data_IF_777724533224
#
_entry.id   IF_777724533224
#
_cell.length_a   1.000
_cell.length_b   1.000
_cell.length_c   1.000
_cell.angle_alpha   90.00
_cell.angle_beta   90.00
_cell.angle_gamma   90.00
#
_symmetry.space_group_name_H-M   'P 1'
#
loop_
_entity.id
_entity.type
_entity.pdbx_description
1 polymer ?
#
# COMPACT_ATOMS: atom_id res chain seq x y z
N UNK A 1 -1.13 16.61 1.04
CA UNK A 1 0.11 17.29 0.70
C UNK A 1 1.01 16.42 -0.43
N UNK A 2 0.98 16.67 -1.32
CA UNK A 2 2.07 15.57 -1.80
C UNK A 2 3.81 16.23 -1.49
N UNK A 3 3.44 16.40 0.18
CA UNK A 3 4.92 16.29 0.51
C UNK A 3 6.29 16.17 0.11
N UNK A 4 6.26 16.00 -0.54
CA UNK A 4 8.57 16.23 -1.30
C UNK A 4 9.14 14.82 -1.14
N UNK A 5 8.95 13.30 -1.37
CA UNK A 5 9.66 12.69 -1.59
C UNK A 5 10.82 12.86 -2.57
N UNK A 6 11.16 14.28 -2.77
CA UNK A 6 11.70 14.27 -3.73
C UNK A 6 13.60 14.18 -3.33
N UNK A 7 13.72 13.56 -4.56
CA UNK A 7 14.97 13.51 -5.74
C UNK A 7 14.32 13.17 -6.98
N UNK A 8 13.07 12.55 -7.08
CA UNK A 8 12.72 11.78 -8.44
C UNK A 8 11.38 12.41 -9.26
N UNK A 9 10.03 12.66 -8.76
CA UNK A 9 9.32 13.13 -9.21
C UNK A 9 8.88 14.70 -9.23
N UNK A 10 9.80 15.27 -9.24
CA UNK A 10 8.93 16.99 -9.11
C UNK A 10 10.65 17.93 -10.03
N UNK A 11 9.63 17.81 -11.27
CA UNK A 11 10.43 19.18 -11.71
C UNK A 11 10.72 20.99 -10.76
N UNK A 12 9.47 20.80 -9.74
CA UNK A 12 9.28 22.27 -9.20
C UNK A 12 8.12 22.11 -9.25
N UNK A 13 7.31 23.22 -7.90
CA UNK A 13 6.48 24.05 -8.37
C UNK A 13 5.60 24.69 -8.94
N UNK A 14 4.62 24.85 -9.67
CA UNK A 14 4.26 25.61 -11.05
C UNK A 14 3.01 26.56 -10.44
N UNK A 15 2.76 27.34 -10.73
CA UNK A 15 1.14 27.97 -10.73
C UNK A 15 -0.02 27.45 -11.75
N UNK A 16 -1.04 27.23 -10.91
CA UNK A 16 -2.21 26.95 -11.70
C UNK A 16 -2.70 27.34 -12.75
N UNK A 17 -2.08 28.65 -13.08
CA UNK A 17 -2.28 29.14 -14.27
C UNK A 17 -1.68 28.72 -15.55
N UNK A 18 -0.59 28.14 -15.59
CA UNK A 18 0.15 27.34 -15.96
C UNK A 18 -0.41 26.09 -16.34
N UNK A 19 -0.85 25.19 -15.39
CA UNK A 19 -1.68 24.11 -15.98
C UNK A 19 -3.00 24.18 -16.83
N UNK A 20 -3.56 25.05 -16.56
CA UNK A 20 -5.05 25.67 -17.44
C UNK A 20 -4.38 26.01 -18.18
N UNK A 21 -3.14 26.81 -18.42
CA UNK A 21 -2.57 27.49 -20.04
C UNK A 21 -2.14 26.10 -20.79
N UNK A 22 -2.04 24.81 -20.61
CA UNK A 22 -1.68 23.52 -20.94
C UNK A 22 -2.79 23.08 -21.16
N UNK A 23 -3.65 22.76 -20.46
CA UNK A 23 -5.17 22.19 -21.21
C UNK A 23 -5.85 23.36 -21.87
N UNK A 24 -5.75 24.37 -22.31
CA UNK A 24 -5.95 25.25 -23.43
C UNK A 24 -5.03 25.04 -24.92
N UNK A 25 -3.87 25.38 -24.73
CA UNK A 25 -2.81 24.62 -25.77
C UNK A 25 -3.48 23.45 -26.27
N UNK A 26 -3.50 21.94 -25.65
CA UNK A 26 -3.90 21.12 -25.83
C UNK A 26 -5.45 20.73 -26.46
N UNK A 27 -5.96 21.90 -25.82
CA UNK A 27 -7.79 21.85 -26.58
C UNK A 27 -8.54 20.90 -26.01
N UNK A 28 -7.99 20.56 -24.40
CA UNK A 28 -8.64 19.76 -23.30
C UNK A 28 -9.47 20.20 -22.53
N UNK A 29 -10.50 19.84 -22.21
CA UNK A 29 -11.03 20.28 -20.93
C UNK A 29 -9.89 20.24 -19.47
N UNK A 30 -10.66 21.20 -19.00
CA UNK A 30 -10.00 21.19 -17.24
C UNK A 30 -9.35 19.97 -17.15
N UNK A 31 -8.34 19.82 -16.01
CA UNK A 31 -8.00 18.42 -15.46
C UNK A 31 -8.61 18.15 -14.54
N UNK A 32 -8.41 16.97 -13.85
CA UNK A 32 -9.21 16.95 -12.59
C UNK A 32 -8.41 17.19 -11.64
N UNK A 33 -9.03 18.05 -10.83
CA UNK A 33 -8.46 18.88 -9.26
C UNK A 33 -7.70 17.81 -8.74
N UNK A 34 -7.54 16.75 -8.32
CA UNK A 34 -6.63 15.78 -7.65
C UNK A 34 -4.83 15.67 -8.85
N UNK A 35 -4.83 15.76 -10.12
CA UNK A 35 -4.03 15.78 -11.17
C UNK A 35 -3.72 17.13 -10.82
N UNK A 36 -4.23 18.21 -10.96
CA UNK A 36 -4.19 19.74 -11.18
C UNK A 36 -3.94 20.31 -9.93
N UNK A 37 -3.69 19.41 -8.60
CA UNK A 37 -2.92 19.57 -7.44
C UNK A 37 -1.44 19.15 -7.56
N UNK A 38 -1.23 18.04 -8.07
CA UNK A 38 -0.10 16.99 -8.51
C UNK A 38 0.60 18.05 -9.45
N UNK A 39 0.08 18.59 -10.44
CA UNK A 39 0.87 19.34 -11.55
C UNK A 39 1.52 20.76 -10.77
N UNK A 40 0.27 21.15 -9.89
CA UNK A 40 0.85 23.02 -9.24
C UNK A 40 2.28 22.12 -8.26
N UNK A 41 2.04 21.30 -7.43
CA UNK A 41 3.03 21.08 -6.48
C UNK A 41 4.23 20.71 -6.58
N UNK A 42 4.25 19.70 -8.04
CA UNK A 42 5.64 19.36 -8.56
C UNK A 42 5.84 19.00 -10.14
N UNK A 43 5.10 19.37 -10.81
CA UNK A 43 5.17 19.97 -11.99
C UNK A 43 5.58 18.48 -12.91
N UNK A 44 5.20 17.23 -12.60
CA UNK A 44 5.63 15.98 -12.69
C UNK A 44 6.92 15.59 -12.80
N UNK A 45 7.66 14.79 -13.07
CA UNK A 45 8.79 14.15 -13.09
C UNK A 45 9.66 12.99 -13.83
N UNK A 46 10.58 12.36 -13.33
CA UNK A 46 11.23 11.81 -14.06
C UNK A 46 11.36 10.86 -12.96
N UNK A 47 10.34 10.01 -12.64
CA UNK A 47 10.24 8.72 -11.44
C UNK A 47 11.70 8.13 -11.90
N UNK A 48 12.44 7.59 -10.30
CA UNK A 48 13.51 6.44 -10.61
C UNK A 48 13.03 5.11 -10.02
N UNK A 49 12.96 4.10 -10.45
CA UNK A 49 12.40 2.73 -9.90
C UNK A 49 11.18 3.10 -8.97
N UNK A 50 10.17 3.50 -9.43
CA UNK A 50 8.63 3.56 -9.11
C UNK A 50 7.99 2.36 -9.82
N UNK A 51 7.20 1.78 -9.18
CA UNK A 51 6.59 0.53 -9.74
C UNK A 51 4.95 0.78 -9.75
N UNK A 52 4.06 -0.15 -10.38
CA UNK A 52 2.92 -0.10 -10.20
C UNK A 52 2.59 -1.65 -10.77
N UNK A 53 1.70 -2.19 -10.11
CA UNK A 53 0.79 -3.17 -10.35
C UNK A 53 -0.73 -2.87 -11.00
N UNK A 54 -0.75 -3.64 -12.53
CA UNK A 54 -1.45 -3.65 -12.73
C UNK A 54 -2.74 -5.68 -13.19
N UNK A 55 -3.69 -5.72 -12.34
CA UNK A 55 -4.23 -6.73 -12.91
C UNK A 55 -4.76 -6.61 -14.13
N UNK A 56 -4.72 -7.97 -15.09
CA UNK A 56 -4.91 -7.45 -16.47
C UNK A 56 -5.49 -9.21 -16.26
N UNK A 57 -6.80 -8.95 -17.01
CA UNK A 57 -8.02 -10.57 -17.26
C UNK A 57 -6.86 -11.86 -17.05
N UNK A 58 -5.83 -11.85 -17.54
CA UNK A 58 -5.39 -13.14 -17.69
C UNK A 58 -4.04 -13.37 -16.68
N UNK A 59 -3.09 -11.65 -16.25
CA UNK A 59 -2.36 -11.93 -15.73
C UNK A 59 -1.99 -10.83 -14.80
N UNK A 60 -0.85 -10.76 -13.74
CA UNK A 60 -0.50 -9.38 -12.79
C UNK A 60 0.69 -8.92 -13.72
N UNK A 61 0.54 -7.60 -14.33
CA UNK A 61 2.03 -7.08 -15.14
C UNK A 61 2.85 -5.95 -13.38
N UNK A 62 4.02 -6.03 -13.29
CA UNK A 62 4.19 -5.24 -12.43
C UNK A 62 5.37 -4.45 -13.74
N UNK A 63 5.34 -2.78 -13.56
CA UNK A 63 5.45 -2.16 -14.72
C UNK A 63 6.16 -1.19 -13.68
N UNK A 64 7.48 -0.43 -14.25
CA UNK A 64 8.34 0.87 -13.99
C UNK A 64 7.54 1.76 -14.45
N UNK A 65 7.55 2.91 -13.94
CA UNK A 65 6.94 4.40 -14.73
C UNK A 65 8.34 4.92 -14.70
N UNK A 66 8.64 5.31 -15.90
CA UNK A 66 9.59 6.18 -16.37
C UNK A 66 9.66 7.52 -16.08
N UNK A 67 8.21 7.63 -16.13
CA UNK A 67 8.13 9.52 -16.40
C UNK A 67 6.55 9.91 -16.06
N UNK A 68 6.46 10.78 -15.06
CA UNK A 68 5.13 11.44 -14.73
C UNK A 68 4.90 12.68 -15.57
N UNK A 69 4.43 12.77 -16.50
CA UNK A 69 4.35 14.15 -17.02
C UNK A 69 4.38 14.97 -16.56
N UNK A 70 4.95 16.11 -16.67
CA UNK A 70 4.84 17.54 -15.90
C UNK A 70 4.85 18.69 -17.31
N UNK A 71 4.31 19.90 -16.56
CA UNK A 71 4.61 20.97 -17.28
C UNK A 71 5.45 21.79 -18.08
N UNK A 72 7.04 21.51 -17.04
CA UNK A 72 7.97 21.57 -17.14
C UNK A 72 8.73 23.00 -17.68
N UNK A 73 8.12 24.13 -18.87
CA UNK A 73 8.31 25.32 -18.26
C UNK A 73 6.88 25.65 -19.59
N UNK A 74 6.45 27.11 -19.11
CA UNK A 74 4.95 27.48 -19.86
C UNK A 74 5.53 27.82 -21.03
N UNK A 75 6.60 27.92 -21.87
CA UNK A 75 7.02 27.95 -23.40
C UNK A 75 7.61 27.28 -23.94
N UNK A 76 7.98 25.83 -23.22
CA UNK A 76 8.54 24.75 -23.77
C UNK A 76 7.44 23.57 -23.60
N UNK A 77 6.58 23.45 -24.61
CA UNK A 77 5.64 22.42 -24.28
C UNK A 77 5.70 21.59 -25.48
N UNK A 78 7.32 21.24 -26.50
CA UNK A 78 7.04 20.45 -26.93
C UNK A 78 7.15 18.83 -26.60
N UNK A 79 7.36 18.73 -25.73
CA UNK A 79 7.66 16.75 -25.17
C UNK A 79 5.62 16.53 -24.99
N UNK A 80 4.89 17.54 -23.88
CA UNK A 80 3.82 17.16 -24.29
C UNK A 80 3.00 17.15 -25.25
N UNK A 81 3.28 18.65 -26.16
CA UNK A 81 2.25 18.51 -27.59
C UNK A 81 2.65 16.94 -28.59
N UNK A 82 4.00 16.88 -28.52
CA UNK A 82 4.15 15.78 -29.68
C UNK A 82 3.84 14.73 -28.85
N UNK A 83 3.89 14.06 -27.60
CA UNK A 83 3.32 12.87 -27.29
C UNK A 83 1.59 13.02 -27.20
N UNK A 84 1.41 13.70 -26.83
CA UNK A 84 0.04 14.19 -26.86
C UNK A 84 -0.75 15.00 -28.24
N UNK A 85 0.14 14.79 -29.26
CA UNK A 85 -0.49 15.58 -30.49
C UNK A 85 -1.36 14.52 -31.03
N UNK A 86 -2.61 14.90 -31.95
CA UNK A 86 -3.49 14.15 -32.38
C UNK A 86 -2.69 13.43 -33.10
N UNK A 87 -1.98 13.79 -33.92
CA UNK A 87 -1.35 12.87 -35.35
C UNK A 87 -0.14 11.47 -34.62
N UNK A 88 0.20 11.81 -33.49
CA UNK A 88 0.95 10.78 -32.87
C UNK A 88 -0.03 10.07 -32.01
N UNK A 89 -1.33 10.80 -31.43
CA UNK A 89 -1.59 9.68 -30.59
C UNK A 89 -2.69 8.82 -31.18
N UNK A 90 -3.46 9.01 -32.03
CA UNK A 90 -4.25 8.62 -33.41
C UNK A 90 -4.10 7.19 -33.23
N UNK A 91 -4.32 6.06 -32.72
CA UNK A 91 -4.56 4.82 -32.48
C UNK A 91 -3.91 4.15 -31.42
N UNK A 92 -3.54 5.29 -30.48
CA UNK A 92 -2.69 4.67 -29.35
C UNK A 92 -3.52 4.46 -27.66
N UNK A 93 -4.25 5.90 -27.75
CA UNK A 93 -5.57 5.95 -26.67
C UNK A 93 -6.80 6.32 -26.80
N UNK A 94 -8.12 5.82 -26.06
CA UNK A 94 -9.38 6.73 -26.20
C UNK A 94 -9.41 8.21 -26.41
N UNK A 95 -10.24 8.31 -27.57
CA UNK A 95 -10.47 10.14 -27.89
C UNK A 95 -10.40 10.97 -26.20
N UNK A 96 -9.96 12.02 -25.79
CA UNK A 96 -9.89 12.99 -24.86
C UNK A 96 -9.93 12.38 -23.55
N UNK A 97 -8.44 11.00 -24.11
CA UNK A 97 -7.35 10.82 -22.76
C UNK A 97 -6.51 11.44 -22.38
N UNK A 98 -5.91 11.72 -21.74
CA UNK A 98 -4.56 12.46 -21.48
C UNK A 98 -3.22 11.53 -21.11
N UNK A 99 -2.43 10.95 -21.58
CA UNK A 99 -1.30 10.46 -21.60
C UNK A 99 -0.51 11.33 -19.94
N UNK A 100 -0.25 10.46 -18.90
CA UNK A 100 0.28 11.21 -17.78
C UNK A 100 1.33 10.38 -17.30
N UNK A 101 1.54 9.09 -17.66
CA UNK A 101 2.93 8.66 -17.55
C UNK A 101 3.13 7.28 -18.82
N UNK A 102 4.31 6.80 -18.98
CA UNK A 102 5.02 5.70 -19.84
C UNK A 102 5.71 4.61 -18.88
N UNK A 103 5.95 3.60 -19.54
CA UNK A 103 6.34 2.67 -18.44
C UNK A 103 7.87 2.16 -19.39
N UNK A 104 8.78 1.48 -18.87
CA UNK A 104 9.75 0.91 -19.12
C UNK A 104 9.70 0.17 -20.60
N UNK A 105 9.00 0.06 -20.98
CA UNK A 105 8.37 -1.05 -22.27
C UNK A 105 7.72 0.15 -23.15
N UNK A 106 7.16 1.46 -23.18
CA UNK A 106 6.59 2.36 -23.77
C UNK A 106 5.11 2.04 -23.88
N UNK A 107 4.32 0.93 -23.10
CA UNK A 107 3.19 1.22 -22.66
C UNK A 107 2.67 2.38 -21.76
N UNK A 108 1.27 2.86 -21.54
CA UNK A 108 0.98 3.69 -21.11
C UNK A 108 0.19 3.70 -19.83
N UNK A 109 -0.07 5.47 -19.40
CA UNK A 109 -0.73 5.53 -18.39
C UNK A 109 -1.35 6.86 -18.75
N UNK A 110 -2.78 6.97 -18.43
CA UNK A 110 -3.80 7.83 -19.35
C UNK A 110 -4.98 7.72 -18.21
N UNK A 111 -5.23 9.48 -17.80
CA UNK A 111 -6.44 10.01 -17.13
C UNK A 111 -7.79 10.19 -18.21
N UNK A 112 -8.64 9.52 -17.95
CA UNK A 112 -9.69 10.05 -18.56
C UNK A 112 -10.34 11.24 -18.74
N UNK A 113 -10.34 12.17 -19.22
CA UNK A 113 -11.25 13.17 -19.56
C UNK A 113 -12.93 13.43 -20.52
N UNK A 114 -13.11 12.58 -20.49
CA UNK A 114 -14.55 12.31 -20.96
C UNK A 114 -15.73 12.51 -19.60
N UNK A 115 -16.74 13.10 -20.03
CA UNK A 115 -18.02 12.94 -19.17
C UNK A 115 -18.14 11.84 -18.29
N UNK A 116 -17.95 10.35 -18.39
CA UNK A 116 -18.56 9.46 -17.82
C UNK A 116 -16.67 8.66 -17.74
N UNK A 117 -16.35 8.86 -16.59
CA UNK A 117 -15.17 7.98 -15.86
C UNK A 117 -14.46 8.88 -16.00
N UNK A 118 -14.97 10.60 -15.75
CA UNK A 118 -14.00 11.75 -15.84
C UNK A 118 -12.83 11.54 -14.36
N UNK A 119 -11.79 11.60 -14.85
CA UNK A 119 -10.30 11.03 -13.73
C UNK A 119 -9.84 9.68 -13.23
N UNK A 120 -10.71 8.83 -13.98
CA UNK A 120 -10.32 7.34 -13.96
C UNK A 120 -8.86 7.13 -14.66
N UNK A 121 -8.42 6.17 -14.08
CA UNK A 121 -6.51 6.61 -14.29
C UNK A 121 -6.72 4.81 -14.95
N UNK A 122 -6.06 4.91 -16.45
CA UNK A 122 -6.12 3.96 -17.30
C UNK A 122 -4.68 3.15 -17.79
N UNK A 123 -4.29 1.90 -17.77
CA UNK A 123 -2.69 1.37 -18.38
C UNK A 123 -3.55 0.89 -20.03
N UNK A 124 -2.79 1.90 -20.71
CA UNK A 124 -3.13 1.19 -21.81
C UNK A 124 -1.63 0.08 -22.30
N UNK A 125 -1.72 -0.58 -22.77
CA UNK A 125 -0.69 -1.94 -22.94
C UNK A 125 -0.29 -1.68 -24.59
N UNK A 126 0.54 -1.33 -24.97
CA UNK A 126 1.56 -1.25 -26.33
C UNK A 126 1.99 -2.37 -26.84
N UNK A 127 1.78 -3.58 -26.31
CA UNK A 127 2.57 -5.03 -27.07
C UNK A 127 1.48 -5.40 -27.37
N UNK A 128 -0.03 -5.43 -27.35
CA UNK A 128 -1.50 -6.02 -27.64
C UNK A 128 -1.32 -5.12 -28.99
N UNK A 129 -1.00 -5.68 -30.11
CA UNK A 129 -1.08 -5.29 -31.79
C UNK A 129 -2.89 -5.05 -31.57
N UNK A 130 -2.87 -3.99 -32.31
CA UNK A 130 -4.24 -3.19 -33.09
C UNK A 130 -3.80 -3.01 -34.09
N UNK A 131 -4.68 -3.72 -34.81
CA UNK A 131 -4.90 -3.99 -36.05
C UNK A 131 -6.11 -3.27 -36.73
N UNK A 132 -5.90 -1.63 -37.11
CA UNK A 132 -6.98 -0.67 -36.93
C UNK A 132 -6.24 0.07 -38.41
N UNK A 133 -6.47 -0.31 -39.91
CA UNK A 133 -6.88 0.27 -40.44
C UNK A 133 -8.53 1.10 -40.73
N UNK A 134 -8.14 2.41 -40.78
CA UNK A 134 -9.68 3.13 -41.32
C UNK A 134 -9.84 4.11 -39.86
N UNK A 135 -9.53 5.74 -39.90
CA UNK A 135 -9.57 6.70 -39.00
C UNK A 135 -10.88 7.17 -38.95
N UNK A 136 -11.61 7.17 -38.02
CA UNK A 136 -12.61 8.53 -37.36
C UNK A 136 -13.25 8.10 -36.37
N UNK A 137 -12.74 8.24 -34.83
CA UNK A 137 -13.89 7.86 -33.78
C UNK A 137 -13.73 6.56 -32.99
N UNK A 138 -12.88 6.48 -32.31
CA UNK A 138 -12.66 5.13 -31.30
C UNK A 138 -13.39 5.66 -29.74
N UNK A 139 -14.44 4.76 -29.24
CA UNK A 139 -14.93 4.70 -27.89
C UNK A 139 -13.81 3.85 -27.16
N UNK A 140 -14.35 3.90 -25.49
CA UNK A 140 -12.86 2.93 -24.95
C UNK A 140 -13.35 1.98 -25.00
N UNK A 141 -14.86 1.29 -24.96
CA UNK A 141 -15.37 0.33 -25.83
C UNK A 141 -14.63 -0.60 -26.61
N UNK A 142 -13.82 -0.01 -27.81
CA UNK A 142 -13.08 -0.24 -28.71
C UNK A 142 -11.76 -0.59 -28.69
N UNK A 143 -11.24 -0.24 -27.23
CA UNK A 143 -9.88 -0.31 -27.27
C UNK A 143 -9.35 -1.70 -26.75
N UNK A 144 -9.43 -3.06 -26.58
CA UNK A 144 -8.87 -4.27 -26.13
C UNK A 144 -8.07 -4.52 -25.44
N UNK A 145 -6.82 -3.37 -25.27
CA UNK A 145 -5.65 -2.81 -24.76
C UNK A 145 -5.50 -1.81 -23.47
N UNK A 146 -7.23 -1.53 -23.46
CA UNK A 146 -6.92 -0.55 -22.33
C UNK A 146 -7.64 -0.97 -21.22
N UNK A 147 -6.86 -0.88 -20.17
CA UNK A 147 -7.51 -1.69 -18.72
C UNK A 147 -7.55 -0.01 -17.64
N UNK A 148 -8.75 -0.13 -17.31
CA UNK A 148 -8.89 0.59 -15.37
C UNK A 148 -8.34 0.08 -14.53
N UNK A 149 -7.14 1.09 -14.43
CA UNK A 149 -6.36 0.54 -12.80
C UNK A 149 -6.90 1.31 -12.12
N UNK A 150 -7.05 2.50 -12.07
CA UNK A 150 -7.72 3.31 -10.41
C UNK A 150 -8.95 4.47 -10.90
N UNK A 151 -10.07 4.61 -9.83
CA UNK A 151 -10.94 5.02 -9.63
C UNK A 151 -10.38 6.86 -9.91
N UNK A 152 -9.32 7.12 -8.90
CA UNK A 152 -8.66 8.52 -9.32
C UNK A 152 -7.45 8.71 -9.81
N UNK A 153 -6.72 9.73 -9.75
CA UNK A 153 -5.30 10.58 -9.56
C UNK A 153 -4.56 9.87 -8.73
N UNK A 154 -5.40 10.20 -7.60
CA UNK A 154 -4.96 10.07 -5.96
C UNK A 154 -4.64 8.59 -5.82
N UNK A 155 -5.77 7.66 -6.18
CA UNK A 155 -5.96 6.10 -5.40
C UNK A 155 -4.54 5.23 -6.64
N UNK A 156 -4.66 6.20 -7.59
CA UNK A 156 -3.47 5.64 -8.83
C UNK A 156 -2.37 5.71 -7.86
N UNK A 157 -1.71 7.24 -7.57
CA UNK A 157 -0.66 8.05 -6.86
C UNK A 157 0.22 7.00 -5.71
N UNK A 158 -1.07 6.80 -5.31
CA UNK A 158 -1.06 5.97 -3.39
C UNK A 158 -0.41 4.30 -3.62
N UNK A 159 -1.16 3.94 -5.23
CA UNK A 159 -0.77 2.55 -5.37
C UNK A 159 0.69 2.42 -5.64
N UNK A 160 1.82 3.50 -5.97
CA UNK A 160 2.85 2.95 -6.57
C UNK A 160 4.26 2.56 -5.31
N UNK A 161 4.71 1.79 -5.97
CA UNK A 161 6.13 1.23 -4.51
C UNK A 161 7.24 2.16 -5.26
N UNK A 162 8.11 2.37 -3.92
CA UNK A 162 9.43 2.96 -4.70
C UNK A 162 10.24 2.08 -4.34
N UNK A 163 11.17 0.96 -5.34
CA UNK A 163 11.87 0.16 -5.06
C UNK A 163 13.32 0.07 -4.28
N UNK A 164 13.89 1.74 -4.48
CA UNK A 164 15.05 1.87 -4.04
C UNK A 164 15.65 2.05 -3.00
N UNK A 165 14.86 2.24 -2.29
CA UNK A 165 14.53 2.77 -0.75
C UNK A 165 15.31 1.39 -0.04
N UNK A 166 14.69 0.26 -0.01
CA UNK A 166 14.67 -0.99 0.35
C UNK A 166 15.89 -1.86 -0.01
N UNK A 167 16.62 -1.55 -1.22
CA UNK A 167 17.76 -1.66 -1.96
C UNK A 167 19.00 -1.01 -1.25
N UNK A 168 19.16 0.31 -0.80
CA UNK A 168 20.23 1.13 -0.89
C UNK A 168 20.19 1.24 0.95
N UNK A 169 18.81 0.99 1.76
CA UNK A 169 19.19 0.82 2.96
C UNK A 169 18.43 -0.37 3.30
N UNK A 170 19.14 -1.25 4.43
CA UNK A 170 19.06 -2.45 4.75
C UNK A 170 17.72 -2.04 5.82
N UNK A 171 16.73 -2.20 5.35
CA UNK A 171 15.21 -1.77 6.45
C UNK A 171 15.45 -2.81 7.58
N UNK A 172 15.24 -4.29 6.65
CA UNK A 172 15.03 -5.11 8.12
C UNK A 172 16.04 -4.80 8.85
N UNK A 173 17.71 -4.84 9.02
CA UNK A 173 18.99 -4.87 9.75
C UNK A 173 18.21 -2.94 10.45
N UNK A 174 17.68 -2.42 9.65
CA UNK A 174 17.39 -0.94 10.80
C UNK A 174 16.33 -1.09 11.61
N UNK A 175 15.28 -1.87 11.05
CA UNK A 175 13.49 -2.59 12.38
C UNK A 175 14.72 -3.56 12.91
N UNK A 176 15.12 -4.49 12.73
CA UNK A 176 15.56 -5.34 14.17
C UNK A 176 16.05 -4.80 14.81
N UNK A 177 17.71 -3.86 14.35
CA UNK A 177 18.52 -3.22 14.95
C UNK A 177 17.36 -2.32 16.37
N UNK A 178 16.38 -1.75 15.79
CA UNK A 178 15.62 -0.21 16.45
C UNK A 178 16.33 0.94 16.39
N UNK A 179 16.86 1.07 15.43
CA UNK A 179 16.96 2.53 14.78
C UNK A 179 15.94 3.71 14.09
N UNK A 180 15.94 4.03 15.47
CA UNK A 180 14.97 5.06 14.96
C UNK A 180 15.23 5.95 14.68
N UNK A 181 15.94 6.43 15.18
CA UNK A 181 16.78 7.56 13.79
C UNK A 181 16.76 7.88 12.96
N UNK A 182 17.51 6.49 12.18
CA UNK A 182 17.72 6.54 10.58
C UNK A 182 16.43 6.02 9.86
N UNK A 183 15.47 4.97 10.92
CA UNK A 183 14.01 4.75 9.94
C UNK A 183 13.09 5.87 9.97
N UNK A 184 13.32 7.08 10.90
CA UNK A 184 12.63 8.52 10.85
C UNK A 184 13.31 9.41 9.52
N UNK A 185 14.70 9.41 9.59
CA UNK A 185 14.95 10.01 8.66
C UNK A 185 15.08 9.44 7.23
N UNK A 186 14.64 8.19 7.25
CA UNK A 186 14.21 7.20 5.79
C UNK A 186 12.27 8.07 5.52
N UNK A 187 11.96 7.92 6.48
CA UNK A 187 10.17 8.34 6.68
C UNK A 187 10.58 9.81 5.98
N UNK A 188 11.05 10.64 6.34
CA UNK A 188 11.00 11.81 6.29
C UNK A 188 11.75 12.30 4.80
N UNK A 189 12.55 11.20 4.70
CA UNK A 189 12.98 11.04 2.89
C UNK A 189 12.17 10.73 1.87
N UNK A 190 10.56 10.01 2.71
CA UNK A 190 9.73 9.34 1.73
C UNK A 190 9.84 8.04 1.49
N UNK A 191 10.35 7.61 2.46
CA UNK A 191 10.00 5.90 2.43
C UNK A 191 8.35 5.45 3.10
N UNK A 192 7.50 4.97 2.22
CA UNK A 192 6.37 4.62 2.45
C UNK A 192 6.43 3.78 3.83
N UNK A 193 5.58 4.32 4.74
CA UNK A 193 5.50 3.93 5.97
C UNK A 193 4.46 2.57 6.13
N UNK A 194 4.09 1.90 4.90
CA UNK A 194 3.25 0.76 4.25
C UNK A 194 4.47 -0.04 3.76
N UNK A 195 5.75 0.43 3.20
CA UNK A 195 6.70 -0.19 2.78
C UNK A 195 6.71 -1.79 2.71
N UNK A 196 7.36 -2.30 2.24
CA UNK A 196 7.46 -4.05 2.18
C UNK A 196 8.76 -4.41 1.82
N UNK A 197 9.13 -5.29 2.28
CA UNK A 197 10.24 -6.34 2.19
C UNK A 197 10.03 -7.05 1.00
N UNK A 198 11.15 -7.71 0.48
CA UNK A 198 11.27 -8.90 -0.41
C UNK A 198 10.05 -10.05 -0.33
N UNK A 199 10.17 -10.36 0.86
CA UNK A 199 8.93 -11.04 1.43
C UNK A 199 7.30 -10.55 1.68
N UNK A 200 7.20 -9.60 0.78
CA UNK A 200 5.47 -8.39 1.12
C UNK A 200 5.68 -7.80 2.87
N UNK A 201 6.54 -8.20 3.68
CA UNK A 201 6.27 -7.85 4.87
C UNK A 201 6.59 -6.31 5.17
N UNK A 202 5.45 -5.65 6.16
CA UNK A 202 5.31 -4.17 5.80
C UNK A 202 6.73 -3.73 7.27
N UNK A 203 7.01 -2.49 7.25
CA UNK A 203 7.89 -2.28 8.20
C UNK A 203 7.21 -3.12 9.59
N UNK A 204 6.03 -2.44 9.85
CA UNK A 204 4.85 -3.22 10.80
C UNK A 204 5.42 -3.99 11.81
N UNK A 205 5.18 -5.16 10.34
CA UNK A 205 5.18 -6.41 10.18
C UNK A 205 6.87 -6.69 11.27
N UNK A 206 8.16 -6.47 10.18
CA UNK A 206 9.35 -6.55 11.02
C UNK A 206 9.42 -5.63 12.71
N UNK A 207 8.64 -4.78 12.55
CA UNK A 207 9.13 -4.22 13.87
C UNK A 207 8.28 -5.20 14.69
N UNK A 208 6.93 -5.26 14.73
CA UNK A 208 6.24 -6.46 15.74
C UNK A 208 7.03 -7.67 15.66
N UNK A 209 7.45 -8.45 15.13
CA UNK A 209 8.19 -9.69 14.97
C UNK A 209 10.00 -9.55 15.78
N UNK A 210 10.23 -8.14 15.57
CA UNK A 210 11.50 -7.91 16.49
C UNK A 210 11.41 -6.86 17.59
N UNK A 211 10.02 -6.94 18.04
CA UNK A 211 9.98 -6.43 19.79
C UNK A 211 9.93 -4.96 19.97
N UNK A 212 10.01 -4.11 18.51
CA UNK A 212 10.57 -2.89 18.47
C UNK A 212 9.45 -1.41 18.75
N UNK A 213 9.17 -1.80 20.08
CA UNK A 213 8.31 -0.61 20.25
C UNK A 213 8.45 1.26 19.78
N UNK A 214 9.87 1.39 20.03
CA UNK A 214 9.78 2.88 19.88
C UNK A 214 9.56 2.47 18.09
N UNK A 215 9.97 2.30 16.95
CA UNK A 215 9.49 2.18 15.86
C UNK A 215 8.39 1.94 15.84
N UNK A 216 7.62 1.10 16.16
CA UNK A 216 6.16 0.87 16.43
C UNK A 216 4.99 2.33 16.37
N UNK A 217 5.83 2.81 17.73
CA UNK A 217 5.25 4.18 17.95
C UNK A 217 5.70 5.66 16.68
N UNK A 218 6.95 5.43 15.87
CA UNK A 218 7.11 5.96 14.70
C UNK A 218 6.54 5.71 13.81
N UNK A 219 6.18 4.11 13.71
CA UNK A 219 5.26 4.24 12.39
C UNK A 219 4.10 4.70 12.31
N UNK A 220 3.38 4.34 13.37
CA UNK A 220 2.11 5.18 14.18
C UNK A 220 2.11 6.46 14.04
N UNK A 221 2.91 7.54 14.16
CA UNK A 221 2.96 8.80 14.08
C UNK A 221 3.57 8.89 12.19
N UNK A 222 3.65 7.94 11.87
CA UNK A 222 3.70 8.47 9.80
C UNK A 222 1.85 7.55 9.27
N UNK A 223 1.48 7.31 10.40
CA UNK A 223 -0.03 6.66 9.55
C UNK A 223 0.33 5.32 8.95
N UNK A 224 1.40 4.38 9.51
CA UNK A 224 1.53 3.20 9.06
C UNK A 224 0.19 2.42 9.21
N UNK A 225 -0.30 1.50 8.54
CA UNK A 225 -0.86 -0.12 8.50
C UNK A 225 -0.43 -0.37 9.47
N UNK A 226 -1.27 -1.00 10.46
CA UNK A 226 -1.08 -2.71 11.59
C UNK A 226 -1.63 -4.01 10.85
N UNK A 227 -2.35 -3.96 10.07
CA UNK A 227 -3.08 -5.03 9.42
C UNK A 227 -2.28 -6.16 9.35
N UNK A 228 -2.31 -7.08 10.63
CA UNK A 228 -1.35 -8.58 10.35
C UNK A 228 -0.26 -8.23 11.29
N UNK A 229 0.20 -7.00 11.78
CA UNK A 229 1.31 -6.89 12.85
C UNK A 229 1.06 -7.96 14.07
N UNK A 230 0.18 -7.53 14.69
CA UNK A 230 -0.10 -8.39 16.08
C UNK A 230 -0.44 -9.99 15.42
N UNK A 231 -0.37 -10.16 14.29
CA UNK A 231 -0.25 -11.48 14.17
C UNK A 231 1.47 -12.06 14.08
N UNK A 232 2.23 -11.04 13.80
CA UNK A 232 3.65 -11.31 13.97
C UNK A 232 4.15 -11.44 15.22
N UNK A 233 4.13 -10.44 15.85
CA UNK A 233 4.09 -10.38 17.71
C UNK A 233 3.97 -11.15 18.28
N UNK A 234 3.09 -11.79 18.22
CA UNK A 234 2.41 -13.17 18.88
C UNK A 234 3.17 -14.00 18.52
N UNK A 235 3.04 -14.15 17.25
CA UNK A 235 4.03 -15.68 16.72
C UNK A 235 5.51 -15.85 16.95
N UNK A 236 6.08 -14.69 16.81
CA UNK A 236 7.29 -14.07 16.86
C UNK A 236 7.52 -14.47 18.77
N UNK A 237 6.38 -14.59 19.69
CA UNK A 237 6.62 -14.16 21.30
C UNK A 237 6.90 -12.49 21.64
N UNK A 238 7.23 -11.64 21.03
CA UNK A 238 7.32 -10.27 21.10
C UNK A 238 5.88 -9.62 21.84
N UNK A 239 5.86 -10.07 23.40
CA UNK A 239 4.77 -9.82 23.92
C UNK A 239 4.67 -8.14 24.26
N UNK A 240 5.29 -7.26 24.25
CA UNK A 240 5.76 -6.25 24.39
C UNK A 240 5.26 -5.41 23.37
N UNK A 241 5.47 -6.12 21.91
CA UNK A 241 5.19 -5.50 20.80
C UNK A 241 3.66 -5.23 20.61
N UNK A 242 2.83 -6.61 20.92
CA UNK A 242 1.23 -7.33 20.94
C UNK A 242 1.01 -6.39 21.63
N UNK A 243 1.29 -6.23 22.95
CA UNK A 243 0.45 -5.30 23.95
C UNK A 243 0.46 -3.37 23.55
N UNK A 244 1.71 -3.66 22.66
CA UNK A 244 1.65 -1.90 22.27
C UNK A 244 0.65 -1.43 21.31
N UNK A 245 0.63 -2.69 20.56
CA UNK A 245 -0.49 -2.99 18.95
C UNK A 245 -2.01 -2.68 19.68
N UNK A 246 -2.43 -3.74 20.72
CA UNK A 246 -3.71 -3.91 20.99
C UNK A 246 -3.70 -2.52 22.22
N UNK A 247 -3.33 -1.97 23.02
CA UNK A 247 -3.43 -0.78 23.71
C UNK A 247 -3.48 0.73 23.25
N UNK A 248 -3.32 0.91 22.18
CA UNK A 248 -2.78 1.46 21.00
C UNK A 248 -4.11 1.65 19.99
N UNK A 249 -5.22 0.18 19.96
CA UNK A 249 -6.15 0.05 18.97
C UNK A 249 -5.44 0.19 17.49
N UNK A 250 -4.20 -0.32 17.10
CA UNK A 250 -3.29 -0.18 15.44
C UNK A 250 -3.92 -1.16 14.42
N UNK A 251 -4.78 -2.11 15.26
CA UNK A 251 -5.31 -2.97 13.96
C UNK A 251 -7.03 -3.11 14.34
N UNK A 252 -7.70 -3.46 13.50
CA UNK A 252 -8.73 -2.68 13.00
C UNK A 252 -9.30 -4.65 13.14
N UNK A 253 -8.94 -5.12 12.73
CA UNK A 253 -9.32 -6.80 12.93
C UNK A 253 -9.02 -7.35 14.06
N UNK A 254 -9.99 -7.61 15.31
CA UNK A 254 -9.03 -8.59 16.46
C UNK A 254 -9.82 -10.32 16.52
N UNK A 255 -9.96 -10.55 15.25
CA UNK A 255 -10.32 -11.93 15.02
C UNK A 255 -9.08 -12.73 15.01
N UNK A 256 -8.45 -13.68 15.51
CA UNK A 256 -7.40 -14.81 14.68
C UNK A 256 -7.28 -14.95 13.43
N UNK A 257 -5.88 -15.13 13.00
CA UNK A 257 -6.06 -15.72 11.77
C UNK A 257 -6.26 -16.62 11.00
N UNK A 258 -7.16 -17.20 11.98
CA UNK A 258 -7.84 -18.71 11.50
C UNK A 258 -8.91 -18.90 11.63
N UNK A 259 -10.56 -19.12 10.87
CA UNK A 259 -11.82 -19.58 11.21
C UNK A 259 -11.60 -19.86 12.57
N UNK A 260 -12.76 -19.77 13.61
CA UNK A 260 -12.90 -19.62 14.99
C UNK A 260 -11.22 -19.70 15.70
N UNK A 261 -10.16 -19.32 15.41
CA UNK A 261 -9.16 -19.28 16.42
C UNK A 261 -9.39 -17.73 16.83
N UNK A 262 -9.07 -17.83 18.06
CA UNK A 262 -8.97 -16.22 19.03
C UNK A 262 -7.50 -15.66 19.07
N UNK A 263 -7.43 -14.53 19.29
CA UNK A 263 -5.99 -14.06 20.35
C UNK A 263 -5.95 -14.89 21.33
N UNK A 264 -6.61 -14.81 21.95
CA UNK A 264 -6.56 -15.60 22.83
C UNK A 264 -5.99 -17.28 23.31
N UNK A 265 -6.34 -17.83 21.97
CA UNK A 265 -6.27 -19.10 21.81
C UNK A 265 -4.22 -18.96 21.66
N UNK A 266 -3.61 -18.09 20.49
CA UNK A 266 -2.89 -18.09 20.24
C UNK A 266 -1.51 -17.81 21.26
N UNK A 267 -2.48 -16.19 22.05
CA UNK A 267 -1.32 -15.62 23.25
C UNK A 267 -1.25 -17.11 24.43
N UNK A 268 -2.14 -18.08 24.04
CA UNK A 268 -1.81 -19.45 25.38
C UNK A 268 -1.15 -19.99 25.12
N UNK A 269 -0.93 -20.50 23.82
CA UNK A 269 -0.13 -21.58 22.92
C UNK A 269 1.33 -20.46 22.99
N UNK A 270 1.15 -19.46 22.55
CA UNK A 270 2.59 -18.92 23.23
C UNK A 270 3.39 -18.48 24.76
N UNK A 271 2.29 -18.81 25.45
CA UNK A 271 2.82 -18.07 26.91
C UNK A 271 2.94 -16.77 27.04
N UNK A 272 1.89 -16.24 26.43
CA UNK A 272 2.08 -14.38 26.40
C UNK A 272 1.34 -13.49 27.59
N UNK A 273 1.55 -14.40 28.79
CA UNK A 273 1.14 -13.76 30.16
C UNK A 273 0.05 -12.66 30.63
N UNK A 274 1.21 -11.66 30.05
CA UNK A 274 0.72 -10.05 29.81
C UNK A 274 -0.20 -9.55 28.59
N UNK A 275 -0.28 -10.11 27.71
CA UNK A 275 -1.31 -9.87 26.28
C UNK A 275 -2.55 -10.59 26.85
N UNK A 276 -2.42 -12.24 27.75
CA UNK A 276 -3.56 -12.97 27.82
C UNK A 276 -4.03 -12.58 29.14
N UNK A 277 -3.90 -11.93 30.05
CA UNK A 277 -4.51 -11.02 30.96
C UNK A 277 -5.35 -9.38 30.48
N UNK A 278 -4.30 -8.86 29.41
CA UNK A 278 -4.93 -7.33 29.26
C UNK A 278 -6.55 -8.12 27.69
N UNK A 279 -6.55 -9.22 27.53
CA UNK A 279 -7.28 -9.73 26.63
C UNK A 279 -8.70 -9.95 26.94
N UNK A 280 -8.15 -10.72 27.99
CA UNK A 280 -9.30 -11.07 29.06
C UNK A 280 -10.10 -10.26 29.76
N UNK A 281 -9.15 -9.01 30.26
CA UNK A 281 -9.98 -7.90 30.84
C UNK A 281 -10.61 -7.13 29.82
N UNK A 282 -10.28 -7.23 28.74
CA UNK A 282 -10.70 -6.05 27.42
C UNK A 282 -12.17 -7.28 27.09
N UNK A 283 -12.60 -8.39 27.63
CA UNK A 283 -13.84 -8.52 26.87
C UNK A 283 -13.35 -10.31 26.21
N UNK A 284 -12.09 -10.56 25.96
CA UNK A 284 -11.97 -11.90 25.12
C UNK A 284 -13.10 -13.04 26.01
N UNK A 285 -13.87 -13.86 24.80
CA UNK A 285 -14.13 -15.52 25.65
C UNK A 285 -13.04 -16.41 26.13
N UNK A 286 -13.52 -16.49 27.34
CA UNK A 286 -11.81 -17.54 27.58
C UNK A 286 -12.04 -18.39 27.14
N UNK A 287 -13.42 -18.66 26.77
CA UNK A 287 -13.96 -20.51 26.66
C UNK A 287 -14.51 -20.72 25.09
N UNK A 288 -14.32 -19.80 24.46
CA UNK A 288 -14.22 -20.16 23.21
C UNK A 288 -13.42 -21.08 22.24
N UNK A 289 -14.13 -21.68 21.34
CA UNK A 289 -13.44 -23.33 20.82
C UNK A 289 -12.65 -22.77 19.95
N UNK A 290 -11.49 -23.12 19.26
CA UNK A 290 -11.14 -22.97 17.84
C UNK A 290 -11.43 -24.23 17.07
N UNK A 291 -11.41 -23.98 15.81
CA UNK A 291 -11.91 -25.30 14.77
C UNK A 291 -11.17 -26.48 15.48
N UNK A 292 -10.34 -26.72 15.69
CA UNK A 292 -10.04 -28.18 16.35
C UNK A 292 -10.52 -28.32 17.25
N UNK A 293 -11.58 -27.64 17.79
CA UNK A 293 -12.75 -27.69 19.49
C UNK A 293 -12.05 -28.25 20.42
N UNK A 294 -10.37 -26.90 20.45
CA UNK A 294 -10.14 -26.70 22.09
C UNK A 294 -10.58 -25.27 22.45
N UNK A 295 -10.82 -25.50 23.63
CA UNK A 295 -10.58 -23.87 24.49
C UNK A 295 -8.87 -23.32 24.32
N UNK A 296 -8.86 -22.19 24.84
CA UNK A 296 -7.44 -21.20 25.12
C UNK A 296 -6.98 -22.04 26.39
N UNK A 297 -7.54 -22.67 27.47
CA UNK A 297 -7.14 -23.24 28.09
C UNK A 297 -6.25 -24.54 28.06
N UNK A 298 -7.20 -25.29 26.75
CA UNK A 298 -6.74 -26.68 26.14
C UNK A 298 -5.23 -26.59 24.93
N UNK A 299 -5.00 -24.91 24.81
CA UNK A 299 -4.04 -25.17 23.85
C UNK A 299 -2.42 -24.40 24.49
N UNK A 300 -2.58 -24.16 26.18
CA UNK A 300 -1.54 -24.38 26.74
C UNK A 300 -0.88 -25.60 27.11
N UNK A 301 0.59 -25.04 26.55
CA UNK A 301 1.28 -26.48 26.64
C UNK A 301 1.66 -27.14 28.51
N UNK A 302 1.38 -28.15 29.04
CA UNK A 302 1.40 -28.86 29.96
C UNK A 302 3.16 -28.86 30.15
N UNK A 303 3.79 -27.98 30.39
CA UNK A 303 5.26 -27.49 31.04
C UNK A 303 5.26 -26.17 32.34
N UNK A 304 6.27 -26.57 32.85
CA UNK A 304 6.16 -25.45 34.47
C UNK A 304 6.21 -23.99 34.15
N UNK A 305 7.28 -23.76 32.67
CA UNK A 305 6.97 -22.20 32.03
C UNK A 305 5.71 -21.81 31.79
N UNK A 306 4.68 -22.60 31.88
CA UNK A 306 3.17 -22.37 31.38
C UNK A 306 2.21 -21.99 32.33
N UNK A 307 2.59 -22.46 33.70
CA UNK A 307 1.71 -22.70 35.20
C UNK A 307 0.95 -21.31 35.06
N UNK A 308 2.07 -20.24 34.65
CA UNK A 308 1.81 -18.45 35.17
C UNK A 308 0.19 -18.26 34.39
N UNK A 309 0.65 -18.69 32.88
CA UNK A 309 -0.72 -18.35 32.29
C UNK A 309 -2.08 -19.61 32.37
N UNK A 310 -1.83 -20.55 32.71
CA UNK A 310 -2.70 -21.37 33.04
C UNK A 310 -3.14 -21.50 34.39
N UNK A 311 -2.82 -20.53 35.34
CA UNK A 311 -3.30 -20.16 36.75
C UNK A 311 -4.03 -18.81 36.19
N UNK A 312 -3.90 -17.81 35.39
CA UNK A 312 -4.61 -16.86 35.01
C UNK A 312 -5.37 -17.28 34.41
N UNK A 313 -5.65 -18.17 33.14
CA UNK A 313 -7.10 -18.71 32.37
C UNK A 313 -8.05 -19.19 34.01
N UNK A 314 -7.73 -20.20 34.30
CA UNK A 314 -8.79 -20.79 35.89
C UNK A 314 -8.99 -20.09 36.65
N UNK A 315 -8.38 -18.97 36.82
CA UNK A 315 -8.72 -17.72 37.93
C UNK A 315 -9.69 -16.98 37.41
N UNK A 316 -9.57 -16.82 36.06
CA UNK A 316 -10.83 -15.96 35.37
C UNK A 316 -11.73 -16.85 35.22
N UNK A 317 -12.02 -18.16 34.64
CA UNK A 317 -12.94 -19.18 34.63
C UNK A 317 -13.00 -19.81 33.46
N UNK A 318 -12.08 -20.21 33.27
CA UNK A 318 -11.44 -20.83 31.95
C UNK A 318 -11.71 -22.37 32.34
N UNK A 319 -12.31 -23.20 31.00
CA UNK A 319 -12.73 -24.35 31.34
C UNK A 319 -11.90 -25.38 30.16
N UNK A 320 -11.23 -26.02 30.90
CA UNK A 320 -10.61 -27.42 29.68
C UNK A 320 -11.62 -27.95 28.50
N UNK A 321 -11.77 -27.54 27.77
CA UNK A 321 -12.56 -28.10 26.66
C UNK A 321 -12.13 -28.52 25.77
N UNK A 322 -11.95 -29.94 24.77
CA UNK A 322 -11.25 -30.78 23.87
C UNK A 322 -12.51 -31.52 23.17
N UNK A 323 -13.16 -31.17 21.99
CA UNK A 323 -14.90 -31.42 21.61
C UNK A 323 -14.15 -32.64 21.13
N UNK A 324 -12.63 -33.22 20.61
CA UNK A 324 -12.36 -34.30 20.03
C UNK A 324 -12.08 -35.56 21.09
N UNK A 325 -11.89 -35.11 22.15
CA UNK A 325 -12.17 -36.22 22.95
C UNK A 325 -13.00 -36.40 24.18
N UNK A 326 -13.61 -37.11 24.46
CA UNK A 326 -14.77 -36.83 24.96
C UNK A 326 -14.48 -37.15 26.58
#
# INVERSE_FOLDING_TARGET
MYEMAESNISHGSIKESGVNKLASKLKLPKFPNEYTQFLVETNGGIPKNVQFVVELPNEKYEGEIMELFGVLHPEDYSTLKEQNHPEYILDLVPENFLIIGVDGVGSRICINLNKAGYGNIYYSDHEMDVDREDQTSFKIADFDNVFLIADSFKDFFTSLTFYELFKKFPINTICENGDVEKLEKLLEDGLSPNAKDDSASTLAHICASENQIELLALLKKYNASFDGALYNAIYSGCEEAGLYILKNNLEKDLHGPYEGSTWLHMVADKNLVKMGQYLIENGADINEVCEDGLSPLATVDDIEECKEFEALLIKHGAKLINTNWP
#
